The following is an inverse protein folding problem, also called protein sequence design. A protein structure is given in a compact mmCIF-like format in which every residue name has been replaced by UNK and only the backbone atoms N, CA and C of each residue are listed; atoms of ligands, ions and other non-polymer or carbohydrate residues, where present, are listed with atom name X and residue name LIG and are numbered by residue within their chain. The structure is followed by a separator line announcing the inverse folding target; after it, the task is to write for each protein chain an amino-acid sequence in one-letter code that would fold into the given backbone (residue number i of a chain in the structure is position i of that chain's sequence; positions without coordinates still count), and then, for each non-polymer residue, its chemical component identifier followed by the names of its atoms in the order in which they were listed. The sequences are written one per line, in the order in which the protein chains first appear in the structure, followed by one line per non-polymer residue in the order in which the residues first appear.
data_IF_425994603536
#
_entry.id   IF_425994603536
#
_cell.length_a   1.000
_cell.length_b   1.000
_cell.length_c   1.000
_cell.angle_alpha   90.00
_cell.angle_beta   90.00
_cell.angle_gamma   90.00
#
_symmetry.space_group_name_H-M   'P 1'
#
loop_
_entity.id
_entity.type
_entity.pdbx_description
1 polymer ?
#
# COMPACT_ATOMS: atom_id res chain seq x y z
N UNK A 1 23.16 3.61 -14.34
CA UNK A 1 21.95 3.52 -15.69
C UNK A 1 20.37 2.84 -14.45
N UNK A 2 19.39 3.22 -14.60
CA UNK A 2 18.57 2.80 -13.77
C UNK A 2 17.76 2.02 -14.72
N UNK A 3 18.03 0.98 -14.19
CA UNK A 3 17.32 -0.15 -14.97
C UNK A 3 15.79 -0.41 -14.90
N UNK A 4 15.24 -0.21 -15.86
CA UNK A 4 13.92 0.17 -16.20
C UNK A 4 12.72 -0.73 -14.67
N UNK A 5 12.62 -0.45 -14.07
CA UNK A 5 11.45 -0.92 -12.39
C UNK A 5 10.45 -0.95 -12.73
N UNK A 6 9.67 -2.19 -13.11
CA UNK A 6 8.52 -2.58 -13.58
C UNK A 6 7.54 -1.87 -12.18
N UNK A 7 6.90 -1.02 -11.86
CA UNK A 7 5.98 -0.87 -11.03
C UNK A 7 5.12 -0.39 -11.58
N UNK A 8 4.03 -1.30 -11.02
CA UNK A 8 2.15 -1.22 -11.70
C UNK A 8 1.68 -0.79 -10.59
N UNK A 9 0.59 0.10 -10.81
CA UNK A 9 -0.55 0.25 -9.54
C UNK A 9 -1.74 0.02 -10.21
N UNK A 10 -3.06 -0.97 -9.26
CA UNK A 10 -3.91 -0.62 -10.10
C UNK A 10 -4.59 0.34 -9.68
N UNK A 11 -5.08 0.56 -10.61
CA UNK A 11 -5.75 2.11 -10.80
C UNK A 11 -6.90 2.26 -9.88
N UNK A 12 -7.02 3.87 -9.74
CA UNK A 12 -8.16 4.21 -8.97
C UNK A 12 -8.52 3.30 -7.59
N UNK A 13 -8.17 2.70 -7.04
CA UNK A 13 -8.16 1.79 -5.94
C UNK A 13 -9.35 0.70 -5.73
N UNK A 14 -9.41 -0.15 -4.66
CA UNK A 14 -9.99 -0.97 -4.39
C UNK A 14 -11.50 -0.27 -4.06
N UNK A 15 -12.40 -0.42 -4.80
CA UNK A 15 -13.52 -0.43 -4.46
C UNK A 15 -14.14 0.89 -5.20
N UNK A 16 -13.24 1.12 -6.10
CA UNK A 16 -13.34 2.85 -6.90
C UNK A 16 -15.32 2.22 -7.75
N UNK A 17 -16.07 3.64 -7.87
CA UNK A 17 -17.08 3.47 -8.68
C UNK A 17 -16.53 2.83 -9.90
N UNK A 18 -17.60 1.69 -10.31
CA UNK A 18 -17.88 1.41 -11.91
C UNK A 18 -16.55 0.19 -11.86
N UNK A 19 -15.56 -0.18 -11.01
CA UNK A 19 -14.71 -1.20 -10.60
C UNK A 19 -15.66 -2.48 -10.36
N UNK A 20 -15.79 -3.96 -11.49
CA UNK A 20 -15.98 -4.86 -11.25
C UNK A 20 -14.63 -5.93 -10.68
N UNK A 21 -15.46 -6.66 -9.82
CA UNK A 21 -14.22 -8.27 -9.98
C UNK A 21 -13.60 -8.62 -11.34
N UNK A 22 -14.38 -8.70 -12.73
CA UNK A 22 -13.82 -9.38 -13.37
C UNK A 22 -12.89 -8.00 -14.10
N UNK A 23 -13.05 -6.91 -13.85
CA UNK A 23 -11.67 -6.51 -13.87
C UNK A 23 -10.60 -6.45 -13.33
N UNK A 24 -10.72 -6.53 -11.88
CA UNK A 24 -9.71 -7.01 -10.83
C UNK A 24 -8.83 -7.82 -11.48
N UNK A 25 -9.55 -9.25 -11.84
CA UNK A 25 -9.24 -10.43 -12.16
C UNK A 25 -8.48 -10.14 -13.63
N UNK A 26 -8.91 -9.23 -14.64
CA UNK A 26 -8.18 -9.01 -15.89
C UNK A 26 -6.74 -8.31 -15.49
N UNK A 27 -6.58 -7.76 -14.36
CA UNK A 27 -5.54 -6.66 -13.74
C UNK A 27 -4.63 -7.91 -13.24
N UNK A 28 -4.57 -9.06 -12.63
CA UNK A 28 -4.67 -10.02 -11.91
C UNK A 28 -3.13 -10.86 -13.18
N UNK A 29 -4.28 -11.05 -14.06
CA UNK A 29 -3.65 -11.83 -15.52
C UNK A 29 -2.53 -11.12 -16.17
N UNK A 30 -2.99 -9.86 -16.07
CA UNK A 30 -1.77 -9.09 -17.14
C UNK A 30 -0.61 -8.59 -16.15
N UNK A 31 -0.92 -8.55 -14.92
CA UNK A 31 0.17 -8.60 -13.91
C UNK A 31 0.92 -9.65 -14.17
N UNK A 32 0.83 -11.04 -13.98
CA UNK A 32 1.61 -12.42 -14.36
C UNK A 32 2.61 -12.55 -15.75
N UNK A 33 2.04 -11.54 -17.21
CA UNK A 33 2.67 -11.34 -18.26
C UNK A 33 3.46 -10.63 -17.76
N UNK A 34 4.14 -9.31 -17.33
CA UNK A 34 4.44 -8.38 -16.51
C UNK A 34 5.71 -8.46 -15.75
N UNK A 35 5.16 -9.17 -14.89
CA UNK A 35 5.78 -9.77 -13.53
C UNK A 35 6.48 -8.13 -12.88
N UNK A 36 5.43 -7.66 -12.46
CA UNK A 36 6.15 -6.01 -11.46
C UNK A 36 7.04 -6.37 -10.65
N UNK A 37 8.08 -5.69 -10.23
CA UNK A 37 9.05 -5.70 -9.20
C UNK A 37 8.16 -5.17 -7.94
N UNK A 38 7.00 -4.43 -8.44
CA UNK A 38 6.24 -3.43 -7.43
C UNK A 38 5.05 -3.30 -7.75
N UNK A 39 4.26 -3.71 -6.54
CA UNK A 39 2.38 -3.55 -7.07
C UNK A 39 1.86 -2.63 -5.91
N UNK A 40 1.25 -1.61 -6.09
CA UNK A 40 0.62 -0.52 -5.80
C UNK A 40 -1.07 -1.05 -5.65
N UNK A 41 -1.31 -1.55 -4.22
CA UNK A 41 -2.26 -1.94 -4.36
C UNK A 41 -3.34 -0.63 -2.24
N UNK A 42 -4.41 -0.57 -3.08
CA UNK A 42 -4.77 0.32 -1.89
C UNK A 42 -6.44 0.69 -1.48
N UNK A 43 -7.04 0.43 -0.84
CA UNK A 43 -9.03 0.72 -0.82
C UNK A 43 -8.98 2.50 -1.93
N UNK A 44 -10.22 2.45 -2.33
CA UNK A 44 -10.28 3.86 -2.95
C UNK A 44 -11.04 4.51 -1.81
N UNK A 45 -10.26 5.81 -1.78
CA UNK A 45 -11.13 6.76 -0.84
C UNK A 45 -11.08 8.07 -1.89
N UNK A 46 -12.35 8.62 -1.77
CA UNK A 46 -12.72 10.09 -2.36
C UNK A 46 -12.21 11.19 -2.03
N UNK A 47 -11.74 11.90 -2.98
CA UNK A 47 -11.55 13.36 -2.93
C UNK A 47 -12.27 14.50 -2.85
N UNK A 48 -13.23 15.27 -2.07
CA UNK A 48 -13.59 16.41 -2.42
C UNK A 48 -13.65 17.47 -3.42
N UNK A 49 -13.18 17.60 -3.67
CA UNK A 49 -12.41 18.12 -5.18
C UNK A 49 -12.18 17.48 -6.30
N UNK A 50 -13.24 15.98 -6.59
CA UNK A 50 -13.42 15.54 -7.43
C UNK A 50 -14.91 14.70 -7.71
N UNK A 51 -15.14 14.72 -8.93
CA UNK A 51 -16.28 14.18 -9.64
C UNK A 51 -16.93 12.74 -8.34
N UNK A 52 -15.79 12.43 -7.71
CA UNK A 52 -15.90 11.19 -7.10
C UNK A 52 -15.81 11.60 -5.46
N UNK A 53 -15.97 12.54 -5.00
CA UNK A 53 -16.39 13.16 -3.85
C UNK A 53 -17.51 12.77 -2.94
N UNK A 54 -18.54 12.48 -3.37
CA UNK A 54 -19.85 11.77 -2.75
C UNK A 54 -19.69 9.94 -3.11
N UNK A 55 -19.02 9.56 -3.38
CA UNK A 55 -18.63 8.44 -3.48
C UNK A 55 -18.34 7.50 -2.75
N UNK A 56 -18.83 6.35 -2.08
CA UNK A 56 -18.26 5.25 -1.32
C UNK A 56 -16.78 4.66 -0.97
N UNK A 57 -16.57 4.87 0.22
CA UNK A 57 -14.99 4.42 0.17
C UNK A 57 -14.71 2.95 0.31
N UNK A 58 -14.13 2.52 -0.44
CA UNK A 58 -13.97 1.30 -0.95
C UNK A 58 -13.54 0.00 0.31
N UNK A 59 -13.63 -1.04 -0.51
CA UNK A 59 -13.67 -2.42 0.61
C UNK A 59 -12.18 -2.15 1.43
N UNK A 60 -12.28 -2.23 2.66
CA UNK A 60 -11.37 -2.61 2.91
C UNK A 60 -10.74 -4.55 3.08
N UNK A 61 -11.61 -5.10 3.90
CA UNK A 61 -11.49 -6.55 3.46
C UNK A 61 -11.25 -7.08 1.82
N UNK A 62 -11.80 -6.16 0.63
CA UNK A 62 -11.61 -6.88 -0.52
C UNK A 62 -10.21 -6.47 -0.64
N UNK A 63 -9.49 -5.16 -0.08
CA UNK A 63 -7.85 -4.80 -0.72
C UNK A 63 -7.40 -6.12 0.36
N UNK A 64 -7.42 -6.40 1.24
CA UNK A 64 -6.51 -7.23 2.19
C UNK A 64 -6.52 -8.52 1.13
N UNK A 65 -7.73 -9.38 1.08
CA UNK A 65 -7.58 -10.55 -0.07
C UNK A 65 -7.18 -10.37 -0.72
N UNK A 66 -7.18 -9.20 -1.55
CA UNK A 66 -6.50 -8.49 -2.83
C UNK A 66 -4.71 -8.58 -2.54
N UNK A 67 -4.65 -8.12 -1.49
CA UNK A 67 -3.04 -8.19 -0.91
C UNK A 67 -2.40 -9.53 -0.89
N UNK A 68 -3.44 -10.32 -0.09
CA UNK A 68 -3.10 -11.76 0.07
C UNK A 68 -2.67 -12.83 -1.43
N UNK A 69 -4.34 -12.44 -2.00
CA UNK A 69 -3.97 -12.81 -3.35
C UNK A 69 -2.66 -12.67 -3.87
N UNK A 70 -1.88 -11.44 -4.12
CA UNK A 70 -1.03 -10.80 -5.14
C UNK A 70 0.46 -11.46 -4.09
N UNK A 71 0.41 -11.75 -3.00
CA UNK A 71 1.57 -12.15 -2.32
C UNK A 71 1.82 -13.53 -2.68
N UNK A 72 0.61 -14.61 -2.56
CA UNK A 72 0.98 -15.62 -3.46
C UNK A 72 0.81 -15.73 -4.94
N UNK A 73 0.73 -15.08 -5.78
CA UNK A 73 1.00 -14.80 -7.22
C UNK A 73 2.61 -14.10 -7.41
N UNK A 74 2.99 -13.65 -6.72
CA UNK A 74 3.87 -12.86 -6.87
C UNK A 74 4.65 -12.35 -5.35
N UNK A 75 5.30 -13.46 -5.04
CA UNK A 75 6.18 -13.97 -3.51
C UNK A 75 7.19 -12.85 -3.28
N UNK A 76 7.95 -12.75 -4.66
CA UNK A 76 8.80 -11.55 -4.12
C UNK A 76 8.74 -10.05 -4.43
N UNK A 77 7.61 -9.72 -4.95
CA UNK A 77 7.26 -8.26 -5.28
C UNK A 77 7.19 -7.90 -3.66
N UNK A 78 7.13 -6.37 -4.65
CA UNK A 78 7.14 -5.27 -3.26
C UNK A 78 6.15 -4.83 -3.12
N UNK A 79 5.09 -5.28 -2.00
CA UNK A 79 3.70 -4.50 -2.01
C UNK A 79 3.40 -3.69 -0.80
N UNK A 80 3.50 -2.66 -1.35
CA UNK A 80 3.29 -1.36 0.35
C UNK A 80 1.79 -1.52 0.96
N UNK A 81 1.89 -1.81 2.40
CA UNK A 81 0.91 -1.47 3.27
C UNK A 81 0.70 0.35 3.07
N UNK A 82 -0.31 0.37 2.29
CA UNK A 82 -1.04 2.08 2.35
C UNK A 82 -1.42 3.02 2.93
N UNK A 83 -1.30 4.22 3.09
CA UNK A 83 -1.50 4.89 4.24
C UNK A 83 -2.93 4.71 4.02
N UNK A 84 -3.77 4.84 3.01
CA UNK A 84 -5.12 4.91 2.43
C UNK A 84 -5.74 3.45 3.57
N UNK A 85 -5.14 2.17 3.71
CA UNK A 85 -5.29 1.22 4.87
C UNK A 85 -5.33 1.59 6.31
N UNK A 86 -4.64 2.81 6.58
CA UNK A 86 -4.03 3.32 8.02
C UNK A 86 -5.68 4.64 8.23
N UNK A 87 -5.87 5.48 6.92
CA UNK A 87 -6.95 6.08 7.18
C UNK A 87 -8.34 5.48 7.18
N UNK A 88 -8.85 4.11 6.56
CA UNK A 88 -10.07 3.76 7.06
C UNK A 88 -10.29 3.48 8.65
N UNK A 89 -8.87 2.63 8.91
CA UNK A 89 -9.08 1.75 10.40
C UNK A 89 -7.54 1.93 11.16
N UNK A 90 -7.58 2.14 12.32
CA UNK A 90 -6.51 2.24 12.68
C UNK A 90 -5.66 0.87 13.32
N UNK A 91 -4.51 0.40 12.91
CA UNK A 91 -4.27 -0.41 12.33
C UNK A 91 -4.56 -1.00 11.25
N UNK A 92 -4.73 -0.43 10.51
CA UNK A 92 -5.00 -0.88 8.63
C UNK A 92 -3.79 -1.30 7.99
N UNK A 93 -2.79 -0.39 8.34
CA UNK A 93 -1.01 -1.18 7.90
C UNK A 93 -1.00 -2.19 8.57
N UNK A 94 -1.22 -2.39 10.06
CA UNK A 94 -0.47 -4.05 10.32
C UNK A 94 -1.43 -4.79 9.77
N UNK A 95 -2.69 -4.65 9.14
CA UNK A 95 -3.35 -5.49 8.90
C UNK A 95 -3.08 -6.07 7.22
N UNK A 96 -2.74 -5.05 6.66
CA UNK A 96 -2.34 -4.87 5.24
C UNK A 96 -0.84 -5.74 5.38
N UNK A 97 0.12 -5.59 6.63
CA UNK A 97 1.37 -6.47 6.66
C UNK A 97 0.98 -7.86 6.66
N UNK A 98 0.52 -8.13 8.08
CA UNK A 98 -0.31 -9.67 8.31
C UNK A 98 -0.90 -10.53 6.97
N UNK A 99 -1.50 -9.13 6.06
CA UNK A 99 -2.12 -10.34 4.84
C UNK A 99 -0.62 -10.08 3.72
N UNK A 100 0.47 -9.86 3.65
CA UNK A 100 1.33 -9.73 2.92
C UNK A 100 1.87 -9.02 2.07
N UNK A 101 1.75 -7.56 2.87
CA UNK A 101 2.29 -6.34 2.25
C UNK A 101 3.95 -6.44 3.44
N UNK A 102 4.86 -5.58 2.30
CA UNK A 102 6.29 -5.61 2.85
C UNK A 102 7.02 -4.70 2.75
N UNK A 103 6.36 -3.96 2.40
CA UNK A 103 6.90 -2.41 2.40
C UNK A 103 6.28 -1.19 3.00
N UNK A 104 6.21 -0.66 4.04
CA UNK A 104 5.86 0.73 4.49
C UNK A 104 6.69 1.86 4.34
N UNK A 105 5.79 2.97 3.64
CA UNK A 105 5.73 4.27 3.77
C UNK A 105 5.66 5.23 4.76
N UNK A 106 6.82 5.61 5.47
CA UNK A 106 6.46 6.92 6.45
C UNK A 106 6.57 8.29 5.52
N UNK A 107 5.64 9.04 6.57
CA UNK A 107 5.80 10.27 5.42
C UNK A 107 6.90 11.33 6.00
N UNK A 108 7.75 11.05 5.14
CA UNK A 108 9.11 12.37 5.35
C UNK A 108 8.71 14.16 4.66
N UNK A 109 7.55 14.05 4.69
CA UNK A 109 6.80 15.57 4.01
C UNK A 109 7.25 16.22 5.16
N UNK A 110 7.89 17.72 4.65
CA UNK A 110 7.77 18.60 5.91
C UNK A 110 6.86 19.39 6.03
N UNK A 111 6.24 19.46 7.53
CA UNK A 111 5.18 20.03 8.10
C UNK A 111 4.46 21.08 7.70
N UNK A 112 5.21 21.97 7.00
CA UNK A 112 4.86 22.68 6.28
C UNK A 112 4.06 22.87 4.94
N UNK A 113 4.50 21.94 4.58
CA UNK A 113 4.08 21.48 3.03
C UNK A 113 3.42 20.03 3.25
N UNK A 114 2.73 19.54 4.28
CA UNK A 114 1.92 17.85 4.30
C UNK A 114 0.48 18.16 3.59
N UNK A 115 0.14 19.68 4.25
CA UNK A 115 -1.52 19.92 4.22
C UNK A 115 -1.44 20.01 2.66
N UNK A 116 -0.76 20.52 1.86
CA UNK A 116 -0.77 20.76 0.37
C UNK A 116 -0.63 18.98 -0.67
N UNK A 117 -0.36 18.15 0.28
CA UNK A 117 0.08 16.57 -0.16
C UNK A 117 -1.67 15.56 0.22
N UNK A 118 -2.83 16.25 0.49
CA UNK A 118 -3.63 15.69 0.23
C UNK A 118 -4.36 15.21 -0.61
N UNK A 119 -4.07 14.15 -1.06
CA UNK A 119 -4.87 12.93 -2.08
C UNK A 119 -6.18 12.74 -2.50
N UNK A 120 -6.40 12.28 -0.80
CA UNK A 120 -7.75 12.10 -0.19
C UNK A 120 -8.30 12.55 1.08
N UNK A 121 -9.60 12.59 1.54
CA UNK A 121 -9.83 13.34 2.57
C UNK A 121 -8.97 12.59 3.72
N UNK A 122 -9.26 13.07 5.11
CA UNK A 122 -8.82 12.66 6.45
C UNK A 122 -7.38 11.75 6.15
N UNK A 123 -6.62 12.34 5.60
CA UNK A 123 -5.56 11.48 5.24
C UNK A 123 -5.04 11.48 6.18
N UNK A 124 -4.16 10.25 6.97
CA UNK A 124 -3.26 10.59 8.04
C UNK A 124 -2.32 11.04 7.96
N UNK A 125 -1.99 12.21 8.10
CA UNK A 125 -1.07 13.45 8.80
C UNK A 125 -0.50 12.98 10.28
N UNK A 126 0.27 12.53 10.47
CA UNK A 126 0.79 12.29 11.64
C UNK A 126 1.57 13.67 12.03
N UNK A 127 1.06 14.10 13.02
CA UNK A 127 1.12 15.97 13.37
C UNK A 127 2.78 15.16 14.42
N UNK A 128 3.31 14.51 13.97
CA UNK A 128 4.52 14.35 14.44
C UNK A 128 6.00 14.58 13.43
N UNK A 129 6.86 14.96 13.69
CA UNK A 129 8.05 15.06 12.85
C UNK A 129 8.72 13.74 12.09
N UNK A 130 9.03 13.43 11.34
CA UNK A 130 9.64 13.06 10.58
C UNK A 130 10.18 11.44 10.82
N UNK A 131 11.36 12.21 11.98
CA UNK A 131 12.01 10.75 12.87
C UNK A 131 10.93 10.13 13.57
N UNK A 132 10.02 10.96 14.71
CA UNK A 132 9.01 10.24 15.28
C UNK A 132 8.26 9.27 14.78
N UNK A 133 7.75 9.98 13.61
CA UNK A 133 6.72 8.93 12.95
C UNK A 133 7.42 7.69 12.18
N UNK A 134 9.08 7.61 12.05
CA UNK A 134 9.64 6.28 12.07
C UNK A 134 9.56 5.36 12.91
N UNK A 135 9.48 5.93 14.46
CA UNK A 135 9.67 5.43 15.32
C UNK A 135 8.58 4.97 15.94
N UNK A 136 7.12 5.49 15.53
CA UNK A 136 5.88 5.41 16.06
C UNK A 136 5.40 3.87 14.79
N UNK A 137 6.14 3.99 13.30
CA UNK A 137 5.79 2.81 12.47
C UNK A 137 6.08 1.60 13.14
N UNK A 138 8.00 1.79 13.64
CA UNK A 138 8.52 0.93 13.95
C UNK A 138 8.08 -0.10 15.19
N UNK A 139 7.39 0.58 16.26
CA UNK A 139 6.69 0.19 17.12
C UNK A 139 5.22 -0.52 17.16
N UNK A 140 4.80 -0.10 15.64
CA UNK A 140 3.64 -0.90 15.52
C UNK A 140 3.73 -2.06 14.91
N UNK A 141 4.48 -1.82 13.85
CA UNK A 141 5.30 -3.25 13.04
C UNK A 141 5.74 -4.12 14.03
N UNK A 142 6.63 -3.64 15.20
CA UNK A 142 7.42 -4.94 16.23
C UNK A 142 6.02 -5.35 16.97
N UNK A 143 4.95 -5.00 17.18
CA UNK A 143 3.94 -5.06 18.14
C UNK A 143 3.11 -6.49 17.35
N UNK A 144 3.34 -6.72 15.88
CA UNK A 144 2.66 -7.86 15.13
C UNK A 144 3.90 -8.73 14.73
N UNK A 145 5.22 -8.44 15.55
CA UNK A 145 6.04 -9.96 15.47
C UNK A 145 6.69 -9.28 14.04
N UNK A 146 7.03 -8.42 13.10
CA UNK A 146 7.45 -7.73 12.02
C UNK A 146 8.70 -6.96 12.52
N UNK A 147 9.87 -6.79 11.86
CA UNK A 147 10.94 -6.20 11.99
C UNK A 147 10.80 -5.04 10.95
N UNK A 148 10.49 -3.79 11.42
CA UNK A 148 11.17 -2.95 10.23
C UNK A 148 12.85 -2.92 10.22
N UNK A 149 13.12 -2.89 8.94
CA UNK A 149 14.33 -2.71 8.12
C UNK A 149 14.47 -1.02 7.78
N UNK A 150 15.75 -0.12 8.38
CA UNK A 150 16.09 0.63 7.55
C UNK A 150 17.06 0.72 6.07
N UNK A 151 16.56 -0.31 5.76
CA UNK A 151 17.49 -0.67 3.98
C UNK A 151 16.47 0.15 2.75
N UNK A 152 17.28 0.33 2.26
CA UNK A 152 17.11 0.74 0.82
C UNK A 152 15.66 -0.18 0.08
N UNK A 153 15.39 -1.08 0.17
CA UNK A 153 13.92 -1.85 0.50
C UNK A 153 13.98 -1.88 -1.09
N UNK A 154 15.42 -2.77 -2.05
CA UNK A 154 15.08 -2.69 -3.58
C UNK A 154 14.42 -4.12 -3.89
N UNK A 155 14.00 -4.27 -5.06
CA UNK A 155 13.48 -5.53 -5.20
C UNK A 155 14.58 -6.72 -5.31
N UNK A 156 14.69 -7.96 -4.50
CA UNK A 156 15.79 -8.73 -5.37
C UNK A 156 15.38 -9.58 -5.68
N UNK A 157 15.58 -10.43 -6.75
CA UNK A 157 15.37 -12.19 -7.44
C UNK A 157 15.78 -12.72 -6.70
N UNK A 158 16.97 -12.79 -6.12
CA UNK A 158 17.59 -14.37 -5.96
C UNK A 158 16.88 -14.02 -3.85
N UNK A 159 16.44 -13.15 -3.49
CA UNK A 159 15.44 -13.27 -2.23
C UNK A 159 15.52 -14.65 -1.76
N UNK A 160 15.63 -15.77 -1.29
CA UNK A 160 14.96 -17.11 -0.89
C UNK A 160 13.96 -16.71 -0.09
N UNK A 161 12.73 -16.96 -0.42
CA UNK A 161 11.94 -17.11 0.69
C UNK A 161 12.28 -18.12 1.64
N UNK A 162 12.12 -17.36 3.00
CA UNK A 162 12.33 -18.27 4.24
C UNK A 162 10.92 -18.38 4.57
N UNK A 163 10.72 -19.98 4.64
CA UNK A 163 9.65 -20.91 4.89
C UNK A 163 9.73 -21.06 6.06
N UNK A 164 9.50 -20.62 6.89
CA UNK A 164 9.19 -20.97 8.82
C UNK A 164 7.95 -22.24 8.69
#
# INVERSE_FOLDING_TARGET
MLENFKKIRLSNGVGSPFQKLENIASDLIFMQEIKPEMIGIGPFLPHKDTPFANEKIGEMELTLILISILRLIFPLSLIPATTALGTIKEGGRELGILHGANVVMPNLSPMNVRKKYLLYNNKISTGTESAEGVELLKKSVDKIGYILTGARGDYDINRKLKIN
#
